data_IF_875860841791
#
_entry.id   IF_875860841791
#
_cell.length_a   1.000
_cell.length_b   1.000
_cell.length_c   1.000
_cell.angle_alpha   90.00
_cell.angle_beta   90.00
_cell.angle_gamma   90.00
#
_symmetry.space_group_name_H-M   'P 1'
#
loop_
_entity.id
_entity.type
_entity.pdbx_description
1 polymer ?
#
# COMPACT_ATOMS: atom_id res chain seq x y z
N UNK A 1 3.52 -26.00 2.57
CA UNK A 1 1.91 -26.04 2.44
C UNK A 1 2.23 -26.54 1.02
N UNK A 2 1.29 -27.46 1.30
CA UNK A 2 1.21 -28.52 0.23
C UNK A 2 -0.60 -28.51 -0.35
N UNK A 3 -0.23 -27.66 -1.86
CA UNK A 3 -1.65 -27.48 -2.22
C UNK A 3 -1.81 -28.32 -3.50
N UNK A 4 -2.79 -29.42 -3.65
CA UNK A 4 -3.46 -29.86 -4.85
C UNK A 4 -4.18 -28.65 -5.69
N UNK A 5 -4.08 -28.66 -7.43
CA UNK A 5 -4.73 -28.33 -8.15
C UNK A 5 -5.28 -28.96 -8.82
N UNK A 6 -6.61 -28.00 -9.27
CA UNK A 6 -7.13 -29.00 -10.62
C UNK A 6 -7.83 -27.85 -11.20
N UNK A 7 -8.37 -28.50 -12.50
CA UNK A 7 -9.12 -27.93 -13.63
C UNK A 7 -10.06 -27.26 -12.97
N UNK A 8 -10.14 -25.99 -13.32
CA UNK A 8 -11.47 -25.46 -13.39
C UNK A 8 -11.42 -24.21 -14.20
N UNK A 9 -12.46 -23.11 -14.30
CA UNK A 9 -13.03 -22.04 -15.51
C UNK A 9 -13.51 -20.95 -13.84
N UNK A 10 -12.92 -19.59 -14.52
CA UNK A 10 -13.51 -18.67 -13.45
C UNK A 10 -13.83 -17.89 -14.47
N UNK A 11 -15.03 -16.77 -13.99
CA UNK A 11 -15.45 -16.16 -15.07
C UNK A 11 -16.09 -15.18 -13.60
N UNK A 12 -16.05 -13.92 -14.16
CA UNK A 12 -16.29 -12.39 -13.16
C UNK A 12 -15.26 -11.21 -13.26
N UNK A 13 -15.77 -10.38 -12.24
CA UNK A 13 -15.22 -8.87 -12.35
C UNK A 13 -14.97 -8.60 -11.06
N UNK A 14 -13.70 -8.19 -10.63
CA UNK A 14 -13.51 -7.98 -9.44
C UNK A 14 -12.86 -6.62 -9.47
N UNK A 15 -12.66 -5.88 -8.21
CA UNK A 15 -11.53 -4.28 -8.49
C UNK A 15 -9.73 -5.23 -8.01
N UNK A 16 -9.26 -4.45 -8.82
CA UNK A 16 -7.76 -5.14 -8.08
C UNK A 16 -7.25 -4.13 -7.18
N UNK A 17 -6.53 -4.87 -5.84
CA UNK A 17 -6.34 -3.97 -4.86
C UNK A 17 -5.00 -2.78 -5.58
N UNK A 18 -5.40 -2.02 -4.69
CA UNK A 18 -4.59 -0.71 -4.96
C UNK A 18 -3.05 -1.29 -5.10
N UNK A 19 -2.27 -0.08 -5.64
CA UNK A 19 -0.73 -0.78 -6.41
C UNK A 19 0.31 -0.67 -5.01
N UNK A 20 0.92 -1.63 -4.82
CA UNK A 20 2.02 -1.41 -3.90
C UNK A 20 3.01 -0.43 -4.23
N UNK A 21 3.61 -0.48 -5.23
CA UNK A 21 4.41 0.34 -5.45
C UNK A 21 4.49 1.89 -5.51
N UNK A 22 2.70 2.52 -6.28
CA UNK A 22 2.65 3.81 -6.30
C UNK A 22 2.30 3.87 -4.89
N UNK A 23 1.66 3.15 -4.06
CA UNK A 23 1.36 3.50 -2.23
C UNK A 23 3.12 3.50 -1.55
N UNK A 24 3.91 3.03 -2.01
CA UNK A 24 5.76 3.96 -1.44
C UNK A 24 5.42 5.02 -2.10
N UNK A 25 4.96 5.12 -3.19
CA UNK A 25 5.76 6.59 -4.04
C UNK A 25 4.84 7.85 -3.21
N UNK A 26 3.69 7.54 -3.48
CA UNK A 26 2.90 8.14 -2.80
C UNK A 26 3.25 8.95 -1.72
N UNK A 27 3.79 7.66 -0.67
CA UNK A 27 4.13 8.42 0.54
C UNK A 27 5.01 8.92 1.04
N UNK A 28 6.04 8.47 0.27
CA UNK A 28 7.94 9.06 -0.41
C UNK A 28 7.53 10.44 -0.62
N UNK A 29 6.45 10.58 -1.65
CA UNK A 29 6.09 12.41 -2.14
C UNK A 29 5.62 12.84 -0.95
N UNK A 30 4.53 12.61 0.07
CA UNK A 30 3.57 13.20 0.90
C UNK A 30 4.88 13.71 2.29
N UNK A 31 5.88 12.55 2.22
CA UNK A 31 6.78 12.95 2.96
C UNK A 31 7.55 14.44 2.65
N UNK A 32 7.96 14.36 1.69
CA UNK A 32 8.92 15.66 1.08
C UNK A 32 7.79 16.51 0.46
N UNK A 33 6.66 16.87 0.49
CA UNK A 33 5.78 17.90 0.43
C UNK A 33 5.72 18.95 1.67
N UNK A 34 5.67 19.95 1.20
CA UNK A 34 5.26 20.97 2.35
C UNK A 34 3.77 20.89 2.79
N UNK A 35 3.14 20.60 4.16
CA UNK A 35 2.12 21.10 4.56
C UNK A 35 1.72 19.39 4.63
N UNK A 36 0.40 19.35 4.74
CA UNK A 36 -0.18 18.23 4.80
C UNK A 36 -0.79 17.52 3.84
N UNK A 37 -0.86 16.10 4.04
CA UNK A 37 -0.92 15.34 2.41
C UNK A 37 -2.01 14.36 2.82
N UNK A 38 -3.03 14.18 1.81
CA UNK A 38 -4.11 13.10 2.05
C UNK A 38 -3.69 11.92 0.72
N UNK A 39 -3.38 11.12 1.52
CA UNK A 39 -3.17 9.51 0.68
C UNK A 39 -4.18 8.87 0.27
N UNK A 40 -5.25 8.61 -0.95
CA UNK A 40 -6.61 7.97 -0.45
C UNK A 40 -6.22 6.42 -1.16
N UNK A 41 -6.82 5.25 -0.78
CA UNK A 41 -7.14 4.05 -0.97
C UNK A 41 -5.15 3.45 -1.04
N UNK A 42 -4.93 3.44 -0.03
CA UNK A 42 -3.71 2.91 -0.18
C UNK A 42 -3.23 1.42 -0.25
N UNK A 43 -2.45 0.80 -1.09
CA UNK A 43 -2.42 -0.62 -0.59
C UNK A 43 -2.06 -0.98 0.75
N UNK A 44 -2.53 -2.00 1.59
CA UNK A 44 -2.15 -1.97 3.04
C UNK A 44 -1.67 -3.37 2.52
N UNK A 45 0.15 -3.55 3.05
CA UNK A 45 0.43 -4.61 3.51
C UNK A 45 1.37 -4.07 4.47
N UNK A 46 2.96 -5.43 4.78
CA UNK A 46 3.50 -5.29 5.32
C UNK A 46 4.48 -4.33 5.04
N UNK A 47 4.78 -4.32 3.69
CA UNK A 47 5.29 -3.45 3.33
C UNK A 47 4.99 -2.00 3.14
N UNK A 48 4.23 -1.08 3.10
CA UNK A 48 3.93 -0.39 3.08
C UNK A 48 3.51 0.30 4.40
N UNK A 49 3.20 -0.99 5.53
CA UNK A 49 3.12 -0.01 6.66
C UNK A 49 4.77 -0.25 7.17
N UNK A 50 5.59 -0.88 6.83
CA UNK A 50 7.22 -0.57 6.95
C UNK A 50 7.72 0.76 6.35
N UNK A 51 6.64 1.34 5.61
CA UNK A 51 7.64 2.49 4.52
C UNK A 51 6.65 3.84 5.78
N UNK A 52 5.88 3.70 6.26
CA UNK A 52 4.96 4.14 7.03
C UNK A 52 5.92 4.40 8.08
N UNK A 53 6.00 3.68 8.85
CA UNK A 53 6.86 3.51 9.83
C UNK A 53 8.19 4.14 9.93
N UNK A 54 8.96 3.94 8.77
CA UNK A 54 10.04 4.90 8.46
C UNK A 54 9.61 6.17 8.60
N UNK A 55 8.84 6.35 7.76
CA UNK A 55 8.40 8.01 7.52
C UNK A 55 8.24 8.60 9.29
N UNK A 56 7.44 7.93 10.10
CA UNK A 56 7.39 8.51 11.80
C UNK A 56 8.51 8.61 11.90
N UNK A 57 9.60 7.55 11.75
CA UNK A 57 11.04 7.58 12.82
C UNK A 57 11.74 9.04 11.55
N UNK A 58 11.54 9.41 10.76
CA UNK A 58 11.78 10.19 10.24
C UNK A 58 11.43 11.73 10.62
N UNK A 59 10.81 11.91 11.34
CA UNK A 59 9.59 13.12 12.28
C UNK A 59 8.57 13.28 11.91
N UNK A 60 7.62 13.00 11.19
CA UNK A 60 6.62 12.87 10.44
C UNK A 60 5.59 12.15 10.75
N UNK A 61 4.20 13.47 11.67
CA UNK A 61 3.25 12.97 11.86
C UNK A 61 2.44 12.30 10.62
N UNK A 62 2.28 10.92 11.51
CA UNK A 62 1.66 9.97 10.41
C UNK A 62 -0.09 9.19 10.94
N UNK A 63 -1.04 9.88 10.64
CA UNK A 63 -2.50 9.25 11.04
C UNK A 63 -2.95 8.03 10.09
N UNK A 64 -3.43 7.43 10.14
CA UNK A 64 -4.06 6.51 9.77
C UNK A 64 -5.29 5.72 9.90
#
# INVERSE_FOLDING_TARGET
>A
MIAVVRKSSVEGVVNAPPSKSQTHRFYIAAMLSPGESIVEQPSICLDTKATLNAIRLMGCTVSV
#
